data_IF_955384420269
#
_entry.id   IF_955384420269
#
_cell.length_a   1.000
_cell.length_b   1.000
_cell.length_c   1.000
_cell.angle_alpha   90.00
_cell.angle_beta   90.00
_cell.angle_gamma   90.00
#
_symmetry.space_group_name_H-M   'P 1'
#
loop_
_entity.id
_entity.type
_entity.pdbx_description
1 polymer ?
#
# COMPACT_ATOMS: atom_id res chain seq x y z
N UNK A 1 -14.33 -6.95 -25.88
CA UNK A 1 -14.69 -7.00 -24.54
C UNK A 1 -13.79 -7.52 -23.69
N UNK A 2 -13.64 -7.23 -22.74
CA UNK A 2 -12.70 -7.62 -21.54
C UNK A 2 -12.34 -8.88 -21.34
N UNK A 3 -11.42 -8.89 -21.61
CA UNK A 3 -10.56 -10.22 -21.59
C UNK A 3 -10.78 -11.30 -19.97
N UNK A 4 -12.24 -11.98 -20.36
CA UNK A 4 -12.74 -13.17 -19.21
C UNK A 4 -11.74 -14.18 -19.36
N UNK A 5 -10.34 -14.53 -19.51
CA UNK A 5 -9.75 -15.36 -19.41
C UNK A 5 -8.15 -14.98 -20.20
N UNK A 6 -6.96 -15.76 -19.28
CA UNK A 6 -6.05 -15.39 -20.82
C UNK A 6 -5.11 -14.33 -19.51
N UNK A 7 -4.32 -13.32 -19.74
CA UNK A 7 -3.39 -12.90 -18.85
C UNK A 7 -4.29 -11.86 -17.49
N UNK A 8 -5.68 -11.95 -17.96
CA UNK A 8 -6.10 -11.15 -16.45
C UNK A 8 -5.93 -12.22 -15.55
N UNK A 9 -5.76 -13.46 -15.18
CA UNK A 9 -5.44 -14.09 -14.54
C UNK A 9 -4.11 -13.81 -13.69
N UNK A 10 -2.91 -13.87 -14.55
CA UNK A 10 -1.61 -13.06 -14.03
C UNK A 10 -1.90 -12.25 -13.09
N UNK A 11 -2.68 -10.84 -13.84
CA UNK A 11 -2.78 -9.64 -13.14
C UNK A 11 -3.50 -10.14 -11.97
N UNK A 12 -4.29 -10.72 -11.95
CA UNK A 12 -5.23 -11.21 -10.50
C UNK A 12 -4.11 -11.57 -9.46
N UNK A 13 -3.20 -12.34 -9.92
CA UNK A 13 -2.09 -13.15 -9.18
C UNK A 13 -0.89 -11.93 -8.59
N UNK A 14 -0.72 -11.03 -9.85
CA UNK A 14 -0.47 -10.02 -9.68
C UNK A 14 -0.53 -8.67 -8.06
N UNK A 15 -2.24 -8.31 -8.41
CA UNK A 15 -2.65 -7.55 -7.58
C UNK A 15 -2.59 -8.44 -6.20
N UNK A 16 -3.07 -9.97 -6.26
CA UNK A 16 -3.04 -10.35 -4.84
C UNK A 16 -1.80 -10.31 -4.39
N UNK A 17 -0.72 -10.60 -4.52
CA UNK A 17 0.77 -10.45 -4.25
C UNK A 17 1.05 -8.97 -3.68
N UNK A 18 0.54 -7.82 -4.62
CA UNK A 18 0.49 -6.75 -4.18
C UNK A 18 -0.03 -6.06 -2.55
N UNK A 19 -1.40 -6.64 -2.99
CA UNK A 19 -2.14 -6.29 -1.75
C UNK A 19 -1.84 -7.28 -0.70
N UNK A 20 -1.49 -8.46 -0.59
CA UNK A 20 -0.87 -9.34 0.22
C UNK A 20 0.68 -8.70 0.87
N UNK A 21 1.54 -8.50 -0.26
CA UNK A 21 2.69 -7.74 0.66
C UNK A 21 2.73 -6.30 1.30
N UNK A 22 1.57 -5.50 0.77
CA UNK A 22 0.95 -4.12 1.66
C UNK A 22 0.53 -4.69 2.74
N UNK A 23 -0.55 -5.15 2.75
CA UNK A 23 -1.39 -5.24 4.05
C UNK A 23 -0.47 -6.05 4.91
N UNK A 24 0.20 -7.03 4.63
CA UNK A 24 1.10 -8.02 5.24
C UNK A 24 2.68 -7.14 6.12
N UNK A 25 2.95 -6.38 5.67
CA UNK A 25 3.92 -5.93 5.79
C UNK A 25 3.31 -4.58 7.21
N UNK A 26 2.15 -3.83 6.48
CA UNK A 26 1.47 -3.27 7.53
C UNK A 26 0.91 -3.31 8.92
N UNK A 27 0.66 -4.84 8.46
CA UNK A 27 0.44 -5.60 9.93
C UNK A 27 1.06 -6.34 11.02
N UNK A 28 2.24 -6.47 10.28
CA UNK A 28 3.61 -7.23 10.85
C UNK A 28 4.60 -6.22 11.40
N UNK A 29 3.98 -4.74 10.85
CA UNK A 29 4.44 -3.56 12.15
C UNK A 29 4.85 -3.48 13.54
N UNK A 30 3.39 -4.48 13.90
CA UNK A 30 3.62 -4.68 15.07
C UNK A 30 4.70 -5.59 16.00
N UNK A 31 5.39 -6.48 14.80
CA UNK A 31 5.96 -7.21 14.76
C UNK A 31 7.40 -6.61 14.96
N UNK A 32 7.84 -6.04 13.80
CA UNK A 32 8.93 -4.90 13.40
C UNK A 32 9.38 -4.02 14.58
N UNK A 33 7.90 -3.51 15.23
CA UNK A 33 7.85 -2.32 16.46
C UNK A 33 8.67 -2.97 17.66
N UNK A 34 8.20 -4.32 17.92
CA UNK A 34 8.86 -5.02 19.34
C UNK A 34 9.98 -5.18 18.50
N UNK A 35 10.84 -5.12 18.17
CA UNK A 35 12.60 -5.96 17.74
C UNK A 35 12.57 -4.62 17.38
N UNK A 36 12.42 -3.60 17.04
CA UNK A 36 12.71 -2.36 17.45
C UNK A 36 12.88 -1.62 18.53
N UNK A 37 12.10 -1.74 19.16
CA UNK A 37 12.58 -1.55 20.89
C UNK A 37 13.58 -2.48 21.40
N UNK A 38 13.47 -3.36 20.94
CA UNK A 38 14.98 -3.99 21.67
C UNK A 38 16.08 -4.25 21.05
N UNK A 39 15.89 -3.41 20.07
CA UNK A 39 17.61 -3.26 19.04
C UNK A 39 18.38 -1.72 19.73
N UNK A 40 16.82 -0.84 19.84
CA UNK A 40 17.07 0.61 20.36
C UNK A 40 17.15 1.21 21.47
N UNK A 41 16.79 0.00 23.01
CA UNK A 41 16.65 0.86 24.24
C UNK A 41 16.30 -0.46 24.83
N UNK A 42 16.37 -1.65 24.68
CA UNK A 42 16.49 -2.28 25.93
C UNK A 42 15.60 -2.63 26.68
N UNK A 43 14.30 -2.64 26.52
CA UNK A 43 12.83 -2.77 27.08
C UNK A 43 12.08 -1.62 28.10
N UNK A 44 12.75 -0.48 28.33
CA UNK A 44 12.19 -0.03 29.44
C UNK A 44 12.08 1.46 29.23
N UNK A 45 12.01 2.12 28.36
CA UNK A 45 12.31 3.41 28.27
C UNK A 45 10.73 3.18 26.91
N UNK A 46 9.59 4.05 28.00
CA UNK A 46 8.86 4.53 27.83
C UNK A 46 8.66 5.44 26.20
N UNK A 47 9.58 6.25 26.43
CA UNK A 47 9.67 7.41 25.26
C UNK A 47 10.15 6.58 24.28
N UNK A 48 11.10 5.99 24.09
CA UNK A 48 11.28 4.63 22.87
C UNK A 48 9.69 4.24 22.24
N UNK A 49 9.37 3.70 22.90
CA UNK A 49 7.93 2.82 22.60
C UNK A 49 6.98 3.64 22.13
N UNK A 50 6.97 4.96 22.42
CA UNK A 50 6.25 6.14 21.86
C UNK A 50 6.07 6.45 20.33
N UNK A 51 7.76 6.70 20.14
CA UNK A 51 8.64 7.13 19.29
C UNK A 51 8.13 5.89 17.93
N UNK A 52 8.21 4.65 18.67
CA UNK A 52 8.38 3.29 17.25
C UNK A 52 6.87 3.32 16.68
N UNK A 53 5.53 3.95 17.84
CA UNK A 53 4.76 3.13 17.89
C UNK A 53 3.85 4.25 16.75
N UNK A 54 4.65 5.62 17.12
CA UNK A 54 4.42 6.81 15.91
C UNK A 54 4.67 6.26 14.71
N UNK A 55 6.01 5.85 14.10
CA UNK A 55 5.90 5.13 13.03
C UNK A 55 5.48 4.56 12.47
N UNK A 56 4.86 3.53 13.03
CA UNK A 56 3.78 2.65 12.39
C UNK A 56 2.74 3.06 12.12
N UNK A 57 1.84 4.01 12.68
CA UNK A 57 0.94 5.08 13.02
C UNK A 57 0.94 5.63 11.44
N UNK A 58 2.10 6.58 11.30
CA UNK A 58 2.71 7.79 10.38
C UNK A 58 2.26 6.71 9.33
N UNK A 59 2.98 5.59 9.10
CA UNK A 59 3.36 4.28 7.52
C UNK A 59 1.59 4.40 7.38
N UNK A 60 0.74 3.65 8.32
CA UNK A 60 -0.92 3.54 8.25
C UNK A 60 -1.80 4.80 7.76
N UNK A 61 -1.47 5.44 8.50
CA UNK A 61 -2.23 6.60 8.41
C UNK A 61 -1.62 7.24 6.57
N UNK A 62 -0.59 7.45 6.30
CA UNK A 62 0.20 8.26 4.80
C UNK A 62 0.02 7.06 3.99
N UNK A 63 -0.70 5.48 3.93
CA UNK A 63 -1.11 4.56 2.91
C UNK A 63 -2.57 5.47 2.73
N UNK A 64 -3.43 5.51 3.38
CA UNK A 64 -4.67 5.70 3.44
C UNK A 64 -4.47 7.43 3.11
N UNK A 65 -3.76 8.34 3.50
CA UNK A 65 -3.45 9.93 3.11
C UNK A 65 -3.56 9.98 1.51
N UNK A 66 -2.41 8.87 1.15
CA UNK A 66 -2.03 8.97 -0.51
C UNK A 66 -2.74 8.42 -1.27
N UNK A 67 -4.30 7.32 -0.67
CA UNK A 67 -4.93 6.97 -2.07
C UNK A 67 -5.98 7.56 -2.69
N UNK A 68 -6.12 8.92 -1.98
CA UNK A 68 -6.83 9.61 -3.19
C UNK A 68 -6.08 10.46 -4.10
N UNK A 69 -4.92 10.80 -3.84
CA UNK A 69 -4.08 11.31 -4.74
C UNK A 69 -3.41 10.03 -5.73
N UNK A 70 -3.42 9.29 -5.31
CA UNK A 70 -2.64 8.31 -6.21
C UNK A 70 -3.89 7.76 -7.36
N UNK A 71 -5.27 7.90 -6.82
CA UNK A 71 -6.06 7.47 -7.85
C UNK A 71 -6.06 8.72 -9.23
N UNK A 72 -6.23 9.74 -8.69
CA UNK A 72 -5.93 10.78 -9.51
C UNK A 72 -4.44 10.84 -10.55
N UNK A 73 -3.29 10.10 -9.97
CA UNK A 73 -2.50 9.89 -10.80
C UNK A 73 -2.43 8.85 -11.73
N UNK A 74 -3.17 7.62 -11.44
CA UNK A 74 -3.26 6.39 -11.62
C UNK A 74 -4.49 6.95 -13.02
N UNK A 75 -5.29 7.97 -12.90
CA UNK A 75 -6.44 8.46 -14.09
C UNK A 75 -5.60 9.27 -15.31
N UNK A 76 -4.18 10.28 -14.89
CA UNK A 76 -3.44 11.07 -15.27
C UNK A 76 -2.13 9.78 -16.13
N UNK A 77 -1.45 8.78 -15.71
CA UNK A 77 -0.58 8.53 -15.84
C UNK A 77 -0.73 7.13 -16.66
N UNK A 78 -2.09 6.53 -15.93
CA UNK A 78 -1.99 5.22 -15.90
C UNK A 78 -1.62 4.17 -15.43
N UNK A 79 -2.18 3.12 -14.82
CA UNK A 79 -2.28 2.06 -14.06
C UNK A 79 -0.52 1.86 -13.61
N UNK A 80 -0.18 0.76 -15.09
CA UNK A 80 1.64 0.67 -15.33
C UNK A 80 2.22 1.55 -14.19
N UNK A 81 2.19 2.64 -15.29
CA UNK A 81 3.78 3.55 -14.55
C UNK A 81 3.73 4.10 -12.84
N UNK A 82 2.48 4.11 -11.99
CA UNK A 82 1.89 4.51 -10.79
C UNK A 82 2.39 3.25 -10.22
N UNK A 83 1.87 2.23 -11.13
CA UNK A 83 2.67 0.98 -9.46
C UNK A 83 3.85 0.71 -9.48
N UNK A 84 4.56 0.58 -11.05
CA UNK A 84 6.29 0.87 -11.07
C UNK A 84 6.93 1.87 -10.59
N UNK A 85 6.45 2.92 -10.80
CA UNK A 85 7.25 3.65 -9.84
C UNK A 85 6.98 4.12 -8.17
N UNK A 86 5.26 3.82 -7.79
CA UNK A 86 5.60 3.28 -6.34
C UNK A 86 6.00 2.52 -5.92
N UNK A 87 6.23 1.65 -6.57
CA UNK A 87 6.96 0.11 -6.17
C UNK A 87 8.78 0.32 -6.07
N UNK A 88 9.18 1.11 -6.77
CA UNK A 88 10.18 1.62 -6.80
C UNK A 88 10.53 3.09 -5.46
N UNK A 89 9.64 3.45 -5.38
CA UNK A 89 9.76 4.65 -4.25
C UNK A 89 9.33 3.71 -2.84
N UNK A 90 8.43 2.87 -2.78
CA UNK A 90 8.48 2.09 -1.44
C UNK A 90 9.33 1.11 -1.43
N UNK A 91 10.26 0.55 -2.42
CA UNK A 91 11.53 -0.30 -2.23
C UNK A 91 12.60 0.57 -1.89
N UNK A 92 13.13 2.04 -2.02
CA UNK A 92 13.84 2.58 -1.73
C UNK A 92 13.77 2.91 -0.58
N UNK A 93 12.65 3.43 0.05
CA UNK A 93 12.24 3.87 1.11
C UNK A 93 12.50 2.24 2.57
N UNK A 94 12.44 1.30 1.82
CA UNK A 94 12.48 0.54 2.77
C UNK A 94 13.71 -0.03 2.89
N UNK A 95 14.27 0.22 1.76
CA UNK A 95 16.01 -0.16 2.01
C UNK A 95 16.82 0.96 2.47
N UNK A 96 16.53 2.37 2.43
CA UNK A 96 16.76 3.09 3.44
C UNK A 96 16.76 2.97 4.63
N UNK A 97 15.71 2.74 5.14
CA UNK A 97 15.38 2.05 6.34
C UNK A 97 15.95 1.25 6.93
N UNK A 98 16.64 0.34 6.30
CA UNK A 98 17.43 -1.02 6.81
C UNK A 98 18.67 -0.36 6.83
N UNK A 99 19.41 0.56 6.57
CA UNK A 99 20.80 1.30 6.84
C UNK A 99 20.56 2.21 8.05
N UNK A 100 19.17 2.71 8.23
CA UNK A 100 18.95 3.86 9.94
C UNK A 100 18.64 3.08 10.82
N UNK A 101 20.32 3.32 11.47
CA UNK A 101 20.28 2.96 13.09
C UNK A 101 19.67 4.13 13.73
N UNK A 102 18.66 4.98 13.89
CA UNK A 102 18.16 6.12 14.52
C UNK A 102 16.87 6.39 14.03
N UNK A 103 15.62 6.31 14.98
CA UNK A 103 14.48 6.34 14.88
C UNK A 103 14.03 7.53 13.88
N UNK A 104 14.83 8.96 14.19
CA UNK A 104 14.47 10.26 13.69
C UNK A 104 14.10 9.81 11.95
N UNK A 105 15.08 9.45 11.00
CA UNK A 105 15.06 9.33 9.95
C UNK A 105 13.83 7.98 9.81
N UNK A 106 13.86 7.02 10.79
CA UNK A 106 12.83 6.36 10.38
C UNK A 106 11.47 6.64 10.15
N UNK A 107 11.33 7.74 10.78
CA UNK A 107 9.94 8.45 10.53
C UNK A 107 9.46 8.94 8.85
N UNK A 108 10.85 9.21 8.51
CA UNK A 108 10.70 10.02 7.03
C UNK A 108 10.44 8.47 6.26
N UNK A 109 11.50 7.21 6.33
CA UNK A 109 11.84 6.75 5.48
C UNK A 109 10.70 5.50 5.56
N UNK A 110 10.03 4.69 6.09
CA UNK A 110 9.27 4.46 6.62
C UNK A 110 7.77 4.49 6.71
N UNK A 111 8.03 5.48 7.41
CA UNK A 111 6.48 6.14 7.72
C UNK A 111 5.82 7.23 6.73
N UNK A 112 7.52 7.74 5.87
CA UNK A 112 6.67 8.87 4.80
C UNK A 112 6.67 7.73 3.22
N UNK A 113 7.91 7.74 3.13
CA UNK A 113 8.79 7.27 1.93
C UNK A 113 8.16 5.76 1.44
N UNK A 114 7.99 4.83 2.39
CA UNK A 114 7.54 3.70 2.06
C UNK A 114 6.05 3.41 1.74
N UNK A 115 5.43 4.27 3.07
CA UNK A 115 3.88 3.88 2.90
C UNK A 115 3.22 4.73 1.11
N UNK A 116 3.68 5.78 1.35
CA UNK A 116 3.51 6.99 0.11
C UNK A 116 3.85 5.48 -1.63
N UNK A 117 4.80 4.94 -1.27
CA UNK A 117 4.75 3.66 -1.99
C UNK A 117 4.25 2.77 -2.43
N UNK A 118 3.62 2.33 -1.53
CA UNK A 118 2.84 0.89 -1.00
C UNK A 118 1.52 1.99 -1.44
N UNK A 119 1.17 3.18 -1.20
CA UNK A 119 -0.33 3.25 -1.22
C UNK A 119 -0.40 3.76 -3.05
N UNK A 120 0.92 4.66 -3.74
CA UNK A 120 1.16 3.91 -5.27
C UNK A 120 0.77 2.99 -5.89
N UNK A 121 1.31 1.68 -5.08
CA UNK A 121 1.62 0.75 -5.61
C UNK A 121 0.17 0.02 -5.79
N UNK A 122 -0.64 -0.39 -4.44
CA UNK A 122 -2.11 -0.62 -3.88
C UNK A 122 -3.08 -0.35 -4.67
N UNK A 123 -3.11 1.36 -4.98
CA UNK A 123 -4.28 1.93 -5.69
C UNK A 123 -4.48 0.82 -6.97
N UNK A 124 -3.56 1.13 -8.02
CA UNK A 124 -3.71 0.94 -9.17
C UNK A 124 -3.74 -1.14 -9.11
N UNK A 125 -3.14 -1.47 -8.39
CA UNK A 125 -3.23 -2.54 -8.71
C UNK A 125 -4.96 -3.31 -8.46
N UNK A 126 -5.96 -2.19 -7.79
CA UNK A 126 -7.11 -2.54 -7.61
C UNK A 126 -8.02 -2.04 -8.68
N UNK A 127 -7.82 -1.09 -9.30
CA UNK A 127 -8.50 -0.28 -10.67
C UNK A 127 -8.18 -1.77 -11.69
N UNK A 128 -6.80 -1.89 -11.80
CA UNK A 128 -6.66 -3.06 -13.28
C UNK A 128 -7.27 -4.31 -13.20
N UNK A 129 -7.69 -4.90 -11.92
CA UNK A 129 -8.66 -5.65 -11.93
C UNK A 129 -9.88 -5.48 -12.77
N UNK A 130 -10.68 -4.39 -12.56
CA UNK A 130 -11.85 -3.58 -12.75
C UNK A 130 -11.82 -3.39 -14.58
N UNK A 131 -11.01 -3.18 -14.96
CA UNK A 131 -10.51 -3.32 -16.60
C UNK A 131 -10.73 -4.91 -17.14
N UNK A 132 -10.17 -5.84 -16.30
CA UNK A 132 -9.94 -7.13 -17.09
C UNK A 132 -11.16 -7.93 -16.85
N UNK A 133 -11.87 -7.39 -15.82
CA UNK A 133 -12.89 -8.43 -15.19
C UNK A 133 -14.45 -7.65 -15.14
N UNK A 134 -14.89 -7.79 -15.65
CA UNK A 134 -16.25 -6.86 -15.37
C UNK A 134 -17.26 -7.96 -15.05
N UNK A 135 -17.62 -8.91 -15.70
CA UNK A 135 -18.57 -10.25 -14.89
C UNK A 135 -18.14 -10.76 -14.07
N UNK A 136 -16.89 -11.08 -14.06
CA UNK A 136 -16.83 -11.73 -12.36
C UNK A 136 -15.83 -10.83 -11.03
N UNK A 137 -16.01 -9.44 -11.26
CA UNK A 137 -15.05 -8.74 -10.76
C UNK A 137 -15.37 -9.03 -9.32
N UNK A 138 -16.18 -9.05 -8.61
CA UNK A 138 -16.64 -9.97 -6.86
C UNK A 138 -16.02 -11.10 -6.80
N UNK A 139 -15.85 -11.81 -7.60
CA UNK A 139 -15.30 -13.27 -7.25
C UNK A 139 -14.07 -12.94 -7.31
N UNK A 140 -13.27 -11.87 -8.32
CA UNK A 140 -11.92 -12.40 -8.49
C UNK A 140 -11.41 -11.00 -7.07
N UNK A 141 -11.97 -10.31 -6.80
CA UNK A 141 -12.06 -9.37 -5.55
C UNK A 141 -11.87 -10.54 -4.61
N UNK A 142 -12.72 -10.91 -4.22
CA UNK A 142 -12.88 -12.05 -3.55
C UNK A 142 -11.49 -13.10 -3.01
N UNK A 143 -11.24 -13.36 -4.26
CA UNK A 143 -9.77 -14.20 -4.24
C UNK A 143 -8.77 -13.89 -4.23
N UNK A 144 -8.34 -12.46 -4.42
CA UNK A 144 -7.17 -10.97 -4.24
C UNK A 144 -7.41 -11.03 -2.57
N UNK A 145 -8.34 -11.18 -1.82
CA UNK A 145 -8.64 -10.64 -0.47
C UNK A 145 -8.51 -12.00 -0.22
N UNK A 146 -8.72 -13.05 -0.10
CA UNK A 146 -8.63 -14.42 0.26
C UNK A 146 -7.46 -14.50 0.25
N UNK A 147 -6.89 -14.53 -0.67
CA UNK A 147 -4.93 -14.94 -0.87
C UNK A 147 -4.02 -13.71 -0.29
N UNK A 148 -4.50 -12.58 -0.13
CA UNK A 148 -3.72 -11.19 0.69
C UNK A 148 -4.08 -11.36 2.14
N UNK A 149 -5.12 -11.96 2.84
CA UNK A 149 -5.41 -12.29 3.83
C UNK A 149 -4.55 -13.44 4.27
N UNK A 150 -4.26 -14.66 3.81
CA UNK A 150 -3.46 -15.81 3.44
C UNK A 150 -2.31 -15.59 4.31
N UNK A 151 -1.51 -14.58 3.22
CA UNK A 151 -0.10 -13.53 3.50
C UNK A 151 -0.12 -12.92 4.42
N UNK A 152 -0.99 -11.94 4.71
CA UNK A 152 -0.72 -11.44 6.06
C UNK A 152 -0.75 -11.63 7.20
N UNK A 153 -1.64 -13.10 7.40
CA UNK A 153 -1.33 -13.54 8.58
C UNK A 153 -0.09 -14.92 8.79
N UNK A 154 0.46 -15.52 7.65
CA UNK A 154 1.62 -16.04 7.48
C UNK A 154 3.01 -14.89 7.76
N UNK A 155 2.89 -13.50 7.03
CA UNK A 155 3.79 -12.80 7.11
C UNK A 155 4.44 -12.58 8.46
N UNK A 156 4.00 -12.42 9.45
CA UNK A 156 4.25 -11.88 10.70
C UNK A 156 5.25 -12.95 11.64
N UNK A 157 4.64 -14.25 11.38
CA UNK A 157 5.21 -15.97 11.87
C UNK A 157 6.68 -15.49 11.06
N UNK A 158 6.30 -15.54 9.95
CA UNK A 158 7.84 -15.50 9.03
C UNK A 158 9.37 -14.46 9.95
N UNK A 159 8.31 -13.31 9.39
CA UNK A 159 8.67 -12.48 10.26
C UNK A 159 9.66 -12.14 11.61
N UNK A 160 9.12 -12.87 12.57
CA UNK A 160 9.28 -13.52 14.02
C UNK A 160 10.69 -14.26 13.76
N UNK A 161 10.64 -15.42 13.04
CA UNK A 161 11.40 -16.04 12.61
C UNK A 161 12.84 -15.63 12.11
N UNK A 162 12.73 -14.95 11.47
CA UNK A 162 13.55 -14.27 10.34
C UNK A 162 14.55 -13.24 11.59
N UNK A 163 13.55 -12.56 12.43
CA UNK A 163 14.30 -11.85 13.26
C UNK A 163 14.96 -12.71 14.03
N UNK A 164 14.64 -13.36 14.76
CA UNK A 164 15.45 -14.00 16.03
C UNK A 164 16.69 -14.78 15.48
N UNK A 165 16.62 -14.81 14.08
CA UNK A 165 17.70 -15.47 13.64
C UNK A 165 19.04 -14.91 12.86
N UNK A 166 18.33 -13.75 12.31
CA UNK A 166 19.20 -13.08 11.44
C UNK A 166 19.12 -11.22 11.53
N UNK A 167 18.27 -11.05 12.67
CA UNK A 167 18.44 -9.77 13.22
C UNK A 167 17.50 -8.62 12.14
N UNK A 168 17.22 -7.77 12.53
CA UNK A 168 16.35 -6.77 12.10
C UNK A 168 16.76 -6.09 10.65
N UNK A 169 18.13 -5.18 11.25
CA UNK A 169 18.21 -4.56 9.49
C UNK A 169 18.26 -5.68 8.67
N UNK A 170 18.88 -7.14 8.57
CA UNK A 170 18.51 -8.39 7.40
C UNK A 170 17.09 -8.44 7.32
N UNK A 171 16.49 -8.67 8.34
CA UNK A 171 14.71 -8.72 7.93
C UNK A 171 13.92 -7.74 7.07
N UNK A 172 14.62 -6.23 7.23
CA UNK A 172 14.13 -5.46 6.28
C UNK A 172 15.11 -5.38 4.99
N UNK A 173 15.64 -5.80 5.00
CA UNK A 173 16.50 -6.80 3.45
C UNK A 173 15.56 -7.29 2.69
N UNK A 174 15.27 -8.39 3.67
CA UNK A 174 14.27 -9.41 2.81
C UNK A 174 13.22 -8.89 2.82
N UNK A 175 12.49 -8.03 3.44
CA UNK A 175 10.80 -7.33 3.34
C UNK A 175 11.27 -6.60 1.75
N UNK A 176 12.34 -5.83 1.17
CA UNK A 176 13.16 -5.28 -0.03
C UNK A 176 13.12 -5.97 -0.81
N UNK A 177 13.14 -7.66 -0.86
CA UNK A 177 13.08 -8.47 -2.03
C UNK A 177 11.81 -8.62 -2.06
N UNK A 178 10.70 -8.72 -1.05
CA UNK A 178 9.11 -8.63 -1.06
C UNK A 178 9.00 -7.31 -2.32
N UNK A 179 9.03 -6.38 -2.12
CA UNK A 179 8.64 -5.10 -2.69
C UNK A 179 9.43 -4.76 -4.13
N UNK A 180 10.48 -5.64 -4.52
CA UNK A 180 11.00 -5.99 -5.45
C UNK A 180 10.08 -6.79 -6.46
N UNK A 181 9.90 -7.88 -5.79
CA UNK A 181 8.80 -8.48 -6.57
C UNK A 181 7.48 -8.11 -7.38
N UNK A 182 6.74 -6.95 -6.17
CA UNK A 182 5.64 -6.35 -6.80
C UNK A 182 6.21 -5.33 -7.89
N UNK A 183 7.86 -4.20 -8.01
CA UNK A 183 8.02 -3.72 -8.42
C UNK A 183 7.90 -4.64 -10.46
N UNK A 184 8.63 -5.85 -10.41
CA UNK A 184 8.20 -7.13 -11.12
C UNK A 184 6.89 -6.85 -11.70
N UNK A 185 6.10 -7.47 -10.58
CA UNK A 185 4.47 -7.53 -10.85
C UNK A 185 3.95 -6.29 -11.80
N UNK A 186 3.93 -4.98 -11.16
CA UNK A 186 3.88 -4.10 -11.74
C UNK A 186 3.66 -3.97 -12.89
N UNK A 187 5.09 -4.09 -13.75
CA UNK A 187 5.02 -4.10 -15.25
C UNK A 187 4.38 -5.20 -15.82
N UNK A 188 3.24 -6.37 -15.08
CA UNK A 188 2.32 -7.18 -15.54
C UNK A 188 1.26 -6.14 -15.99
N UNK A 189 0.95 -5.31 -15.17
CA UNK A 189 -0.33 -4.75 -15.82
C UNK A 189 -0.16 -3.71 -17.03
N UNK A 190 0.03 -5.47 -17.89
CA UNK A 190 0.16 -4.47 -19.42
C UNK A 190 -1.43 -2.97 -19.81
N UNK A 191 -0.76 -1.81 -20.30
CA UNK A 191 -1.55 -0.78 -20.84
C UNK A 191 -3.09 -1.56 -21.73
N UNK A 192 -3.85 -2.29 -21.73
CA UNK A 192 -4.65 -2.44 -22.29
C UNK A 192 -5.34 -0.90 -23.40
N UNK A 193 -4.32 -1.09 -24.26
CA UNK A 193 -4.04 0.01 -25.66
C UNK A 193 -5.26 1.00 -25.28
N UNK A 194 -6.02 2.10 -25.28
CA UNK A 194 -6.24 3.16 -25.54
C UNK A 194 -8.06 3.32 -26.16
N UNK A 195 -8.34 1.96 -26.68
CA UNK A 195 -9.57 1.90 -27.29
C UNK A 195 -11.15 1.94 -26.46
N UNK A 196 -10.51 1.35 -24.58
CA UNK A 196 -11.95 1.44 -23.79
C UNK A 196 -12.23 2.66 -23.45
N UNK A 197 -11.58 3.64 -23.71
CA UNK A 197 -12.33 5.11 -23.33
C UNK A 197 -13.29 5.82 -24.25
N UNK A 198 -14.05 4.60 -25.23
CA UNK A 198 -15.50 4.86 -25.90
C UNK A 198 -16.26 3.89 -25.12
N UNK A 199 -16.56 2.85 -24.44
CA UNK A 199 -17.54 1.81 -24.51
C UNK A 199 -17.90 1.61 -22.76
N UNK A 200 -17.42 2.36 -22.11
CA UNK A 200 -17.83 2.09 -20.61
C UNK A 200 -17.89 3.54 -20.16
N UNK A 201 -17.94 4.40 -20.43
CA UNK A 201 -17.95 5.83 -19.76
C UNK A 201 -19.26 6.19 -20.04
N UNK A 202 -20.57 5.31 -20.65
CA UNK A 202 -21.63 5.29 -20.96
C UNK A 202 -22.44 5.37 -19.44
N UNK A 203 -21.99 4.60 -18.56
CA UNK A 203 -22.58 5.42 -17.37
C UNK A 203 -22.19 5.59 -16.17
N UNK A 204 -21.71 7.11 -16.18
CA UNK A 204 -21.46 7.85 -15.25
C UNK A 204 -20.49 9.07 -15.95
N UNK A 205 -21.52 10.17 -16.87
CA UNK A 205 -20.80 11.27 -16.62
C UNK A 205 -20.01 11.96 -17.20
N UNK A 206 -19.89 12.34 -18.91
CA UNK A 206 -18.98 12.80 -19.82
C UNK A 206 -18.11 13.75 -18.70
N UNK A 207 -16.39 13.76 -19.17
CA UNK A 207 -15.86 14.81 -19.14
C UNK A 207 -14.96 14.19 -20.02
N UNK A 208 -14.52 15.15 -21.02
CA UNK A 208 -13.69 15.45 -21.92
C UNK A 208 -12.14 15.50 -22.24
N UNK A 209 -11.07 14.87 -22.12
CA UNK A 209 -10.16 14.30 -22.25
C UNK A 209 -8.96 15.61 -22.47
N UNK A 210 -9.27 16.91 -22.55
CA UNK A 210 -8.04 18.09 -22.73
C UNK A 210 -7.95 19.19 -22.32
N UNK A 211 -8.60 19.35 -21.16
CA UNK A 211 -8.90 20.55 -20.53
C UNK A 211 -8.64 20.70 -18.80
N UNK A 212 -8.63 19.44 -18.14
CA UNK A 212 -8.58 19.29 -16.74
C UNK A 212 -7.45 19.34 -15.67
N UNK A 213 -6.53 19.64 -16.02
CA UNK A 213 -5.18 19.24 -15.20
C UNK A 213 -5.27 19.44 -13.52
N UNK A 214 -6.47 19.76 -13.15
CA UNK A 214 -7.06 19.68 -11.38
C UNK A 214 -8.57 19.21 -11.67
N UNK A 215 -9.01 18.63 -11.72
CA UNK A 215 -10.58 18.28 -11.08
C UNK A 215 -10.39 18.40 -9.95
N UNK A 216 -10.08 19.26 -8.85
CA UNK A 216 -10.88 19.84 -8.14
C UNK A 216 -12.35 19.49 -7.59
N UNK A 217 -12.79 19.00 -8.33
CA UNK A 217 -14.67 18.72 -8.65
C UNK A 217 -14.30 17.66 -6.97
N UNK A 218 -13.63 16.51 -7.12
CA UNK A 218 -13.96 15.60 -5.98
C UNK A 218 -13.76 15.84 -4.65
N UNK A 219 -12.70 17.05 -4.39
CA UNK A 219 -12.73 17.60 -3.41
C UNK A 219 -14.46 18.62 -3.11
N UNK A 220 -14.56 18.92 -3.81
CA UNK A 220 -16.13 20.01 -3.65
C UNK A 220 -16.60 18.71 -3.18
N UNK A 221 -17.39 17.80 -3.08
CA UNK A 221 -18.27 16.88 -2.74
C UNK A 221 -17.71 16.91 -1.17
N UNK A 222 -18.89 17.06 0.03
CA UNK A 222 -18.62 17.61 1.00
C UNK A 222 -18.75 16.09 1.95
N UNK A 223 -19.53 15.04 1.30
CA UNK A 223 -19.27 13.59 1.47
C UNK A 223 -17.49 12.96 1.61
N UNK A 224 -17.15 13.12 0.58
CA UNK A 224 -15.81 13.01 0.06
C UNK A 224 -14.78 13.81 1.04
N UNK A 225 -15.17 14.91 1.64
CA UNK A 225 -13.70 15.73 2.04
C UNK A 225 -13.82 14.90 3.30
N UNK A 226 -15.38 14.81 3.82
CA UNK A 226 -15.57 14.52 5.65
C UNK A 226 -14.75 12.70 5.49
N UNK A 227 -14.56 11.95 4.08
CA UNK A 227 -14.55 10.82 4.07
C UNK A 227 -12.90 10.43 4.10
N UNK A 228 -12.34 11.51 3.02
CA UNK A 228 -10.99 11.80 2.91
C UNK A 228 -10.49 12.18 4.01
N UNK A 229 -10.54 13.05 4.83
CA UNK A 229 -9.79 14.18 5.84
C UNK A 229 -10.29 13.22 7.35
N UNK A 230 -11.73 12.84 7.64
CA UNK A 230 -12.14 11.53 8.04
C UNK A 230 -11.81 10.60 8.93
N UNK A 231 -11.48 9.62 7.56
CA UNK A 231 -10.93 7.98 7.85
C UNK A 231 -9.64 8.21 7.91
N UNK A 232 -8.61 9.02 7.82
CA UNK A 232 -7.15 9.22 7.99
C UNK A 232 -7.49 9.73 9.72
N UNK A 233 -8.17 10.63 9.52
CA UNK A 233 -8.22 11.86 11.27
C UNK A 233 -8.63 10.14 12.24
N UNK A 234 -9.88 9.88 11.54
CA UNK A 234 -10.37 8.55 12.68
C UNK A 234 -9.23 7.23 12.51
N UNK A 235 -8.78 7.02 11.87
CA UNK A 235 -7.50 5.53 11.86
C UNK A 235 -6.52 6.17 13.11
N UNK A 236 -6.11 7.78 12.82
CA UNK A 236 -5.05 8.23 13.56
C UNK A 236 -5.33 8.54 14.78
N UNK A 237 -6.88 8.82 14.99
CA UNK A 237 -7.49 8.76 16.37
C UNK A 237 -8.47 7.43 17.35
N UNK A 238 -8.06 6.44 16.54
CA UNK A 238 -8.42 5.05 16.53
C UNK A 238 -7.48 3.65 16.96
N UNK A 239 -6.25 4.20 16.43
CA UNK A 239 -4.78 3.67 17.23
C UNK A 239 -3.93 4.03 18.40
N UNK A 240 -4.29 5.12 18.95
CA UNK A 240 -3.96 6.05 20.18
C UNK A 240 -4.67 5.59 21.13
N UNK A 241 -5.84 5.14 21.39
CA UNK A 241 -6.46 4.14 22.13
C UNK A 241 -6.30 2.52 22.25
N UNK A 242 -6.30 1.96 21.11
CA UNK A 242 -5.17 0.71 21.10
C UNK A 242 -3.74 0.60 21.32
N UNK A 243 -2.98 1.54 21.56
CA UNK A 243 -1.65 1.46 21.90
C UNK A 243 -1.75 1.80 23.77
N UNK A 244 -2.85 2.14 23.73
CA UNK A 244 -2.92 2.41 25.18
C UNK A 244 -3.71 1.56 25.98
N UNK A 245 -4.38 0.32 24.97
CA UNK A 245 -5.50 -0.81 25.68
C UNK A 245 -4.06 -2.28 26.24
N UNK A 246 -2.66 -1.76 25.65
CA UNK A 246 -1.84 -3.01 25.71
C UNK A 246 -0.81 -2.48 26.20
N UNK A 247 -0.94 -1.42 27.00
CA UNK A 247 0.20 -1.09 28.16
C UNK A 247 -0.49 -1.42 29.34
#
# INVERSE_FOLDING_TARGET
EPPEGGWGWVVMLAAMWCNGAVFGIQNSCGVLFVSMLELFGGGEDKQLSFKTAWVSSLSMGMVFFCSPIVSIFTDLFGCQKVAVTGAAVGFAGLLASSFVSTIEPLYFTYGVLFACGCSFAYQPSLVILGHYFKKRLGLVNGIVTAGSSLFTVSLPFVLRVLIDSVGLCNTLRVLCILIFVLFVAGFTYKPLVSDAKDKEGEKKGKFSPGKKICNFSVFKVVSYRIWAFGIPAALFGYFVPYVHLVS
#
